data_IF_892854653449
#
_entry.id   IF_892854653449
#
_cell.length_a   1.000
_cell.length_b   1.000
_cell.length_c   1.000
_cell.angle_alpha   90.00
_cell.angle_beta   90.00
_cell.angle_gamma   90.00
#
_symmetry.space_group_name_H-M   'P 1'
#
loop_
_entity.id
_entity.type
_entity.pdbx_description
1 polymer ?
#
# COMPACT_ATOMS: atom_id res chain seq x y z
N UNK A 1 34.01 -25.17 -16.31
CA UNK A 1 32.24 -25.43 -16.99
C UNK A 1 31.44 -24.08 -16.76
N UNK A 2 31.21 -23.71 -18.31
CA UNK A 2 30.12 -22.31 -18.68
C UNK A 2 28.94 -23.04 -17.45
N UNK A 3 28.42 -22.01 -17.19
CA UNK A 3 26.94 -21.92 -16.63
C UNK A 3 26.14 -21.23 -17.01
N UNK A 4 25.11 -21.51 -17.81
CA UNK A 4 24.15 -20.47 -18.36
C UNK A 4 22.80 -20.09 -17.04
N UNK A 5 22.77 -18.94 -17.45
CA UNK A 5 21.35 -18.54 -16.56
C UNK A 5 20.03 -18.80 -16.98
N UNK A 6 19.47 -18.98 -16.94
CA UNK A 6 17.90 -18.93 -17.73
C UNK A 6 16.56 -18.86 -16.36
N UNK A 7 16.87 -17.63 -15.67
CA UNK A 7 15.94 -17.47 -15.11
C UNK A 7 14.34 -16.45 -15.66
N UNK A 8 14.33 -16.24 -17.21
CA UNK A 8 13.50 -15.91 -17.35
C UNK A 8 12.38 -16.50 -17.64
N UNK A 9 12.35 -17.84 -18.38
CA UNK A 9 11.64 -19.52 -18.12
C UNK A 9 11.57 -19.63 -17.10
N UNK A 10 11.97 -19.76 -16.00
CA UNK A 10 12.23 -19.88 -14.32
C UNK A 10 10.80 -18.83 -13.75
N UNK A 11 10.93 -17.59 -14.03
CA UNK A 11 9.86 -16.89 -13.83
C UNK A 11 8.83 -16.45 -14.28
N UNK A 12 8.76 -16.72 -15.43
CA UNK A 12 7.25 -16.87 -16.39
C UNK A 12 6.88 -18.41 -15.95
N UNK A 13 7.32 -19.07 -15.84
CA UNK A 13 6.43 -20.53 -15.30
C UNK A 13 6.04 -20.53 -13.55
N UNK A 14 6.57 -20.07 -12.81
CA UNK A 14 5.92 -19.90 -11.41
C UNK A 14 5.37 -18.17 -11.52
N UNK A 15 4.91 -17.23 -12.63
CA UNK A 15 4.17 -16.48 -12.82
C UNK A 15 2.75 -16.80 -13.21
N UNK A 16 3.19 -17.51 -13.70
CA UNK A 16 1.61 -18.72 -14.67
C UNK A 16 0.85 -19.58 -13.38
N UNK A 17 1.53 -19.78 -11.97
CA UNK A 17 0.54 -19.85 -11.00
C UNK A 17 -0.09 -18.97 -10.43
N UNK A 18 0.15 -17.72 -10.60
CA UNK A 18 -1.14 -16.83 -10.60
C UNK A 18 -2.44 -16.97 -11.19
N UNK A 19 -2.75 -17.53 -12.69
CA UNK A 19 -3.96 -17.48 -13.70
C UNK A 19 -4.12 -18.67 -13.19
N UNK A 20 -3.11 -19.70 -13.37
CA UNK A 20 -3.58 -21.19 -13.06
C UNK A 20 -3.27 -21.90 -11.63
N UNK A 21 -4.04 -21.28 -11.19
CA UNK A 21 -3.80 -21.40 -9.32
C UNK A 21 -4.22 -23.12 -8.90
N UNK A 22 -3.54 -24.25 -9.99
CA UNK A 22 -3.52 -25.91 -9.42
C UNK A 22 -2.60 -25.68 -8.25
N UNK A 23 -2.55 -26.76 -7.64
CA UNK A 23 -2.14 -27.21 -6.27
C UNK A 23 -2.53 -26.34 -4.94
N UNK A 24 -3.31 -25.26 -5.15
CA UNK A 24 -3.32 -24.24 -4.06
C UNK A 24 -3.81 -24.99 -2.63
N UNK A 25 -3.25 -23.85 -1.73
CA UNK A 25 -3.24 -24.62 -0.60
C UNK A 25 -3.47 -23.44 0.63
N UNK A 26 -4.24 -22.45 0.12
CA UNK A 26 -4.21 -21.38 0.89
C UNK A 26 -5.58 -20.47 0.33
N UNK A 27 -6.77 -20.36 1.29
CA UNK A 27 -7.58 -19.45 0.85
C UNK A 27 -7.54 -17.87 1.43
N UNK A 28 -7.30 -16.81 0.35
CA UNK A 28 -7.34 -15.87 1.43
C UNK A 28 -8.63 -15.13 0.93
N UNK A 29 -9.92 -14.54 2.28
CA UNK A 29 -11.13 -14.00 2.07
C UNK A 29 -10.64 -12.02 2.62
N UNK A 30 -10.70 -11.56 1.63
CA UNK A 30 -10.69 -10.42 1.44
C UNK A 30 -11.51 -9.29 1.00
N UNK A 31 -11.41 -8.24 2.16
CA UNK A 31 -13.20 -7.56 2.00
C UNK A 31 -14.00 -8.37 3.10
N UNK A 32 -15.34 -7.25 3.10
CA UNK A 32 -15.99 -7.69 3.87
C UNK A 32 -17.38 -7.77 3.18
N UNK A 33 -18.40 -8.96 4.60
CA UNK A 33 -19.61 -8.59 3.57
C UNK A 33 -20.08 -9.16 2.55
N UNK A 34 -20.61 -8.47 1.56
CA UNK A 34 -21.42 -8.71 0.23
C UNK A 34 -20.26 -8.44 -0.52
N UNK A 35 -18.83 -7.55 -0.45
CA UNK A 35 -17.83 -7.38 -1.30
C UNK A 35 -16.97 -8.34 -1.20
N UNK A 36 -17.06 -9.52 -0.43
CA UNK A 36 -15.52 -10.11 0.21
C UNK A 36 -15.79 -10.69 -1.07
N UNK A 37 -14.42 -11.18 -1.25
CA UNK A 37 -13.61 -12.18 -2.38
C UNK A 37 -13.07 -13.04 -1.83
N UNK A 38 -12.57 -14.24 -2.64
CA UNK A 38 -11.99 -15.54 -2.18
C UNK A 38 -11.10 -15.68 -3.18
N UNK A 39 -9.43 -15.41 -2.62
CA UNK A 39 -7.96 -15.02 -3.46
C UNK A 39 -7.63 -17.04 -3.17
N UNK A 40 -6.99 -17.78 -4.08
CA UNK A 40 -6.58 -19.06 -3.95
C UNK A 40 -5.26 -18.47 -4.27
N UNK A 41 -4.00 -19.11 -3.80
CA UNK A 41 -3.17 -18.60 -3.50
C UNK A 41 -2.17 -20.19 -2.84
N UNK A 42 -0.53 -20.42 -3.11
CA UNK A 42 0.26 -20.86 -2.77
C UNK A 42 1.15 -20.75 -1.43
N UNK A 43 1.09 -21.27 -0.22
CA UNK A 43 1.76 -21.04 0.57
C UNK A 43 3.18 -20.61 0.76
N UNK A 44 3.63 -21.39 -0.30
CA UNK A 44 5.54 -21.94 -0.42
C UNK A 44 5.79 -20.17 -0.79
N UNK A 45 4.90 -20.12 -2.07
CA UNK A 45 5.47 -18.46 -2.85
C UNK A 45 5.02 -17.37 -2.06
N UNK A 46 4.02 -16.89 -1.13
CA UNK A 46 3.72 -16.27 0.10
C UNK A 46 4.74 -16.01 0.71
N UNK A 47 4.92 -17.30 1.35
CA UNK A 47 6.29 -16.93 2.33
C UNK A 47 7.51 -16.95 1.91
N UNK A 48 8.25 -17.00 0.49
CA UNK A 48 8.96 -16.75 -0.03
C UNK A 48 9.61 -15.51 -0.40
N UNK A 49 8.02 -14.67 -0.45
CA UNK A 49 7.99 -13.11 -0.54
C UNK A 49 7.90 -12.80 0.19
N UNK A 50 7.10 -12.82 1.30
CA UNK A 50 6.80 -12.04 2.59
C UNK A 50 6.99 -12.37 3.62
N UNK A 51 7.80 -12.53 4.95
CA UNK A 51 7.86 -12.16 6.18
C UNK A 51 6.43 -12.11 6.79
N UNK A 52 5.26 -11.56 6.76
CA UNK A 52 4.19 -11.23 7.24
C UNK A 52 3.69 -12.68 7.17
N UNK A 53 3.57 -13.41 5.42
CA UNK A 53 2.87 -14.46 5.19
C UNK A 53 3.54 -15.70 5.79
N UNK A 54 5.21 -15.32 6.08
CA UNK A 54 5.62 -16.55 6.94
C UNK A 54 5.28 -16.89 8.32
N UNK A 55 5.45 -15.54 8.81
CA UNK A 55 4.73 -16.06 10.28
C UNK A 55 3.14 -16.18 10.12
N UNK A 56 2.59 -15.80 9.14
CA UNK A 56 0.79 -15.96 9.04
C UNK A 56 0.68 -17.68 8.89
N UNK A 57 1.51 -18.14 8.04
CA UNK A 57 1.31 -19.63 7.95
C UNK A 57 1.90 -20.83 8.90
N UNK A 58 2.76 -19.98 10.12
CA UNK A 58 3.80 -20.54 10.73
C UNK A 58 3.25 -20.60 12.11
N UNK A 59 2.56 -19.23 12.87
CA UNK A 59 1.70 -19.00 13.59
C UNK A 59 0.54 -18.86 14.40
N UNK A 60 -0.06 -19.77 13.71
CA UNK A 60 -1.56 -20.14 13.55
C UNK A 60 -2.28 -19.08 13.27
N UNK A 61 -1.96 -18.11 12.62
CA UNK A 61 -2.83 -17.02 12.47
C UNK A 61 -4.07 -16.97 11.15
N UNK A 62 -3.44 -18.01 10.49
CA UNK A 62 -4.60 -18.21 9.36
C UNK A 62 -5.50 -19.48 10.09
N UNK A 63 -6.32 -19.70 10.01
CA UNK A 63 -7.08 -21.10 10.04
C UNK A 63 -6.72 -22.10 9.42
N UNK A 64 -6.56 -23.46 9.89
CA UNK A 64 -6.15 -24.54 9.22
C UNK A 64 -7.81 -25.08 8.55
N UNK A 65 -8.18 -25.56 7.50
CA UNK A 65 -9.44 -26.60 7.38
C UNK A 65 -9.27 -27.46 6.46
N UNK A 66 -8.82 -28.37 6.92
CA UNK A 66 -8.13 -30.09 6.29
C UNK A 66 -7.18 -29.53 5.82
N UNK A 67 -6.73 -29.68 4.47
CA UNK A 67 -5.56 -29.34 3.81
C UNK A 67 -5.48 -27.95 3.46
N UNK A 68 -6.44 -26.87 3.66
CA UNK A 68 -6.20 -25.68 3.02
C UNK A 68 -6.05 -24.47 4.60
N UNK A 69 -4.71 -23.79 4.53
CA UNK A 69 -4.97 -22.52 5.02
C UNK A 69 -6.17 -21.49 5.03
N UNK A 70 -6.85 -20.96 5.20
CA UNK A 70 -7.72 -19.99 5.44
C UNK A 70 -7.27 -18.58 6.64
N UNK A 71 -7.01 -17.47 5.48
CA UNK A 71 -6.60 -16.36 6.17
C UNK A 71 -7.89 -15.49 5.92
N UNK A 72 -8.26 -14.13 7.27
CA UNK A 72 -8.68 -13.45 6.51
C UNK A 72 -8.16 -11.79 6.60
N UNK A 73 -8.82 -11.24 5.53
CA UNK A 73 -8.13 -10.08 5.29
C UNK A 73 -9.10 -8.71 5.48
N UNK A 74 -10.17 -8.58 6.03
CA UNK A 74 -11.49 -7.74 5.81
C UNK A 74 -11.21 -6.38 5.65
N UNK A 75 -10.10 -5.70 6.44
CA UNK A 75 -9.49 -4.28 6.08
C UNK A 75 -8.72 -3.96 4.63
N UNK A 76 -8.73 -5.21 4.02
CA UNK A 76 -7.74 -4.79 2.60
C UNK A 76 -9.29 -4.96 1.43
N UNK A 77 -9.07 -3.93 0.42
CA UNK A 77 -10.19 -3.84 -0.60
C UNK A 77 -9.66 -4.76 -1.70
N UNK A 78 -10.31 -5.48 -2.08
CA UNK A 78 -10.26 -6.80 -3.24
C UNK A 78 -9.06 -6.92 -4.32
N UNK A 79 -9.75 -5.59 -5.23
CA UNK A 79 -9.02 -5.19 -6.36
C UNK A 79 -7.41 -4.96 -5.85
N UNK A 80 -7.13 -4.31 -4.73
CA UNK A 80 -5.89 -3.83 -4.16
C UNK A 80 -5.08 -5.12 -3.97
N UNK A 81 -5.97 -6.20 -3.15
CA UNK A 81 -5.51 -7.50 -2.68
C UNK A 81 -4.86 -8.60 -3.93
N UNK A 82 -5.76 -8.32 -5.39
CA UNK A 82 -5.51 -8.79 -6.57
C UNK A 82 -4.08 -8.09 -6.66
N UNK A 83 -3.79 -7.09 -6.49
CA UNK A 83 -2.89 -6.30 -7.37
C UNK A 83 -1.42 -6.71 -6.25
N UNK A 84 -1.31 -6.66 -5.08
CA UNK A 84 -0.88 -7.15 -4.28
C UNK A 84 -0.44 -8.78 -4.75
N UNK A 85 -1.14 -9.80 -4.67
CA UNK A 85 -1.18 -11.09 -5.22
C UNK A 85 -0.36 -11.27 -6.18
N UNK A 86 -1.03 -10.04 -7.20
CA UNK A 86 0.17 -10.55 -8.54
C UNK A 86 1.52 -10.21 -8.40
N UNK A 87 1.65 -9.34 -8.03
CA UNK A 87 3.07 -8.79 -7.62
C UNK A 87 4.02 -9.63 -6.93
N UNK A 88 2.89 -10.51 -6.06
CA UNK A 88 3.49 -11.91 -5.22
C UNK A 88 4.22 -12.37 -6.12
N UNK A 89 3.79 -12.94 -7.28
CA UNK A 89 3.51 -14.13 -8.37
C UNK A 89 4.68 -13.91 -9.18
N UNK A 90 4.76 -12.49 -9.77
CA UNK A 90 5.19 -11.51 -10.66
C UNK A 90 6.49 -10.94 -10.94
N UNK A 91 6.29 -10.21 -9.86
CA UNK A 91 7.50 -9.26 -9.68
C UNK A 91 7.02 -7.62 -10.13
N UNK A 92 5.95 -7.76 -10.78
CA UNK A 92 5.49 -6.48 -11.30
C UNK A 92 4.04 -6.23 -10.87
N UNK A 93 4.45 -5.04 -11.41
CA UNK A 93 2.81 -4.37 -10.67
C UNK A 93 2.57 -2.54 -12.04
N UNK A 94 1.23 -3.41 -12.11
CA UNK A 94 1.00 -2.38 -13.32
C UNK A 94 0.16 -1.47 -12.69
N UNK A 95 0.82 0.11 -12.55
CA UNK A 95 0.00 1.06 -11.96
C UNK A 95 -0.77 2.32 -12.61
N UNK A 96 -0.73 2.09 -13.98
CA UNK A 96 -1.30 2.87 -15.14
C UNK A 96 -2.88 2.60 -15.18
N UNK A 97 -3.77 2.02 -14.64
CA UNK A 97 -4.84 1.37 -14.58
C UNK A 97 -5.75 2.36 -13.84
N UNK A 98 -6.55 3.13 -13.87
CA UNK A 98 -7.42 3.87 -13.42
C UNK A 98 -8.07 3.74 -12.40
N UNK A 99 -8.45 2.44 -11.98
CA UNK A 99 -8.48 1.79 -10.64
C UNK A 99 -7.47 1.56 -9.49
N UNK A 100 -6.13 1.42 -10.38
CA UNK A 100 -4.68 1.99 -9.27
C UNK A 100 -4.78 3.18 -8.86
N UNK A 101 -5.02 4.30 -10.06
CA UNK A 101 -4.99 5.38 -9.55
C UNK A 101 -5.49 6.36 -8.57
N UNK A 102 -6.81 5.64 -7.70
CA UNK A 102 -7.64 5.78 -6.69
C UNK A 102 -7.13 4.89 -6.03
N UNK A 103 -6.88 4.31 -5.74
CA UNK A 103 -6.37 2.84 -4.60
C UNK A 103 -5.00 2.85 -4.74
N UNK A 104 -3.87 4.03 -5.03
CA UNK A 104 -2.77 3.96 -4.71
C UNK A 104 -2.30 4.08 -2.91
N UNK A 105 -2.58 4.83 -2.32
CA UNK A 105 -2.82 4.51 -0.64
C UNK A 105 -3.61 3.74 0.15
N UNK A 106 -4.26 2.75 -0.58
CA UNK A 106 -4.70 1.52 -0.26
C UNK A 106 -3.85 0.66 -0.09
N UNK A 107 -3.42 0.60 -1.57
CA UNK A 107 -2.39 -0.06 -2.28
C UNK A 107 -0.67 -0.05 -1.36
N UNK A 108 -0.33 1.39 -0.75
CA UNK A 108 0.62 1.27 -0.07
C UNK A 108 0.28 0.74 1.34
N UNK A 109 -0.54 1.15 2.16
CA UNK A 109 -1.33 0.56 3.05
C UNK A 109 -1.15 -0.81 2.87
N UNK A 110 -2.03 -1.44 2.49
CA UNK A 110 -1.58 -3.32 2.39
C UNK A 110 0.24 -3.93 1.88
N UNK A 111 0.54 -2.71 1.35
CA UNK A 111 1.90 -3.62 1.33
C UNK A 111 2.68 -3.30 2.46
N UNK A 112 2.40 -1.81 3.04
CA UNK A 112 3.09 -2.30 4.41
C UNK A 112 2.71 -3.19 5.60
N UNK A 113 0.93 -3.60 5.88
CA UNK A 113 0.61 -4.20 6.27
C UNK A 113 1.53 -5.47 6.17
N UNK A 114 1.40 -5.84 4.38
CA UNK A 114 2.41 -7.28 4.36
C UNK A 114 3.78 -7.31 4.48
N UNK A 115 4.44 -6.45 4.80
CA UNK A 115 5.59 -6.28 4.90
C UNK A 115 6.25 -6.54 3.12
N UNK A 116 5.79 -5.79 2.44
CA UNK A 116 6.10 -5.82 1.22
C UNK A 116 7.13 -4.36 0.51
N UNK A 117 8.58 -4.43 1.62
CA UNK A 117 9.26 -3.55 1.43
C UNK A 117 9.60 -2.69 -0.03
N UNK A 118 10.48 -3.87 -0.99
CA UNK A 118 10.47 -3.15 -2.14
C UNK A 118 9.05 -2.77 -3.29
N UNK A 119 8.05 -3.43 -2.90
CA UNK A 119 6.67 -2.66 -2.95
C UNK A 119 6.28 -1.01 -2.47
N UNK A 120 6.70 -1.22 -1.24
CA UNK A 120 6.56 0.28 -0.66
C UNK A 120 7.68 1.26 -1.30
N UNK A 121 8.44 0.76 -1.37
CA UNK A 121 9.68 2.08 -1.83
C UNK A 121 9.42 2.71 -3.39
N UNK A 122 8.84 1.17 -4.41
CA UNK A 122 8.54 1.42 -5.77
C UNK A 122 7.32 2.57 -5.54
N UNK A 123 5.94 2.46 -4.56
CA UNK A 123 5.19 3.17 -4.72
C UNK A 123 5.14 4.35 -3.84
N UNK A 124 6.00 4.74 -3.22
CA UNK A 124 6.38 5.96 -2.31
C UNK A 124 6.98 7.13 -3.67
N UNK A 125 7.65 6.15 -4.34
CA UNK A 125 8.43 7.01 -5.57
C UNK A 125 7.36 7.74 -6.48
N UNK A 126 6.32 7.04 -6.96
CA UNK A 126 5.13 6.59 -7.76
C UNK A 126 4.48 7.68 -7.23
N UNK A 127 3.84 7.82 -6.32
CA UNK A 127 3.28 8.45 -5.27
C UNK A 127 3.85 10.36 -5.86
N UNK A 128 5.00 10.64 -5.17
CA UNK A 128 6.12 11.82 -5.83
C UNK A 128 6.36 11.87 -7.25
N UNK A 129 6.25 11.32 -7.99
CA UNK A 129 6.25 11.21 -9.03
C UNK A 129 4.58 11.82 -10.12
N UNK A 130 3.59 11.20 -9.43
CA UNK A 130 2.25 11.53 -9.62
C UNK A 130 2.24 12.75 -8.71
N UNK A 131 2.14 13.34 -8.13
CA UNK A 131 2.04 14.80 -7.27
C UNK A 131 2.92 15.80 -7.98
N UNK A 132 3.99 16.01 -8.65
CA UNK A 132 4.43 16.57 -9.23
C UNK A 132 4.44 16.86 -10.68
N UNK A 133 3.42 15.67 -11.22
CA UNK A 133 2.65 15.89 -12.94
C UNK A 133 1.56 16.22 -12.83
N UNK A 134 0.54 16.10 -11.44
CA UNK A 134 -0.29 16.16 -11.59
C UNK A 134 -1.29 16.87 -9.91
N UNK A 135 -1.57 18.10 -10.02
CA UNK A 135 -1.77 18.82 -8.66
C UNK A 135 -3.22 18.12 -8.22
N UNK A 136 -4.15 17.63 -9.22
CA UNK A 136 -5.14 17.00 -8.76
C UNK A 136 -5.40 15.95 -7.84
N UNK A 137 -4.65 15.11 -7.91
CA UNK A 137 -4.14 13.85 -7.55
C UNK A 137 -3.80 14.06 -5.56
N UNK A 138 -2.49 15.49 -5.49
CA UNK A 138 -2.39 15.96 -3.94
C UNK A 138 -3.93 16.28 -3.57
N UNK A 139 -4.27 17.40 -4.14
CA UNK A 139 -5.34 18.07 -3.86
C UNK A 139 -6.84 16.71 -3.24
N UNK A 140 -6.53 16.38 -4.03
CA UNK A 140 -7.83 14.94 -4.03
C UNK A 140 -7.58 13.72 -2.74
N UNK A 141 -5.94 13.38 -2.43
CA UNK A 141 -5.95 12.94 -1.78
C UNK A 141 -4.66 13.36 -0.85
N UNK A 142 -4.32 13.93 -0.96
CA UNK A 142 -3.02 14.69 -0.16
C UNK A 142 -3.65 14.89 1.82
N UNK A 143 -4.76 15.44 2.27
CA UNK A 143 -4.95 15.54 3.20
C UNK A 143 -5.11 13.84 4.04
N UNK A 144 -5.45 12.68 3.34
CA UNK A 144 -5.91 11.20 3.90
C UNK A 144 -4.20 10.73 3.01
N UNK A 145 -3.79 11.09 2.87
CA UNK A 145 -1.96 11.06 2.77
C UNK A 145 -1.45 11.54 3.95
N UNK A 146 -1.26 12.71 4.29
CA UNK A 146 -0.62 12.96 5.40
C UNK A 146 -1.49 12.42 6.51
N UNK A 147 -2.39 12.08 6.82
CA UNK A 147 -2.68 11.95 8.10
C UNK A 147 -2.05 10.10 8.42
N UNK A 148 -2.23 9.55 7.37
CA UNK A 148 -1.37 8.16 7.26
C UNK A 148 -0.04 8.20 7.50
N UNK A 149 0.72 8.81 6.82
CA UNK A 149 2.30 9.73 6.75
C UNK A 149 2.72 9.84 8.53
N UNK A 150 1.27 10.96 9.22
CA UNK A 150 1.80 11.22 10.09
C UNK A 150 1.50 10.21 10.98
N UNK A 151 0.67 9.33 10.93
CA UNK A 151 0.14 8.01 12.18
C UNK A 151 1.53 6.89 11.96
N UNK A 152 2.00 6.95 10.67
CA UNK A 152 3.32 5.64 10.31
C UNK A 152 4.52 6.33 10.62
N UNK A 153 4.90 7.51 11.32
CA UNK A 153 6.01 7.94 11.32
C UNK A 153 7.51 6.87 11.12
N UNK A 154 8.08 6.92 10.67
CA UNK A 154 9.51 6.97 9.91
C UNK A 154 9.36 5.57 9.10
N UNK A 155 7.81 4.73 8.62
CA UNK A 155 7.59 3.78 7.55
C UNK A 155 7.72 4.07 6.28
N UNK A 156 7.32 5.60 5.98
CA UNK A 156 7.70 6.04 4.85
C UNK A 156 8.44 7.22 4.55
N UNK A 157 9.53 7.62 4.57
CA UNK A 157 10.58 8.59 4.77
C UNK A 157 10.24 9.64 3.77
N UNK A 158 10.38 9.22 2.57
CA UNK A 158 10.10 9.89 1.11
C UNK A 158 8.97 10.51 0.70
N UNK A 159 7.78 9.48 1.48
CA UNK A 159 6.45 10.58 1.64
C UNK A 159 6.18 11.74 2.74
N UNK A 160 6.93 11.30 3.89
CA UNK A 160 7.15 12.23 5.00
C UNK A 160 7.70 13.40 4.63
N UNK A 161 8.67 13.26 3.69
CA UNK A 161 9.68 14.32 3.25
C UNK A 161 8.52 14.86 2.05
N UNK A 162 7.85 14.39 1.24
CA UNK A 162 7.18 14.74 0.67
C UNK A 162 5.70 16.00 1.11
N UNK A 163 5.14 15.30 2.10
CA UNK A 163 4.27 16.28 3.06
C UNK A 163 5.21 17.24 3.65
N UNK A 164 5.74 17.40 3.85
CA UNK A 164 6.56 18.47 4.79
C UNK A 164 6.89 19.61 4.09
N UNK A 165 7.62 19.30 2.55
CA UNK A 165 8.21 19.88 1.67
C UNK A 165 6.46 20.68 1.44
N UNK A 166 4.99 19.67 0.85
CA UNK A 166 3.70 20.80 0.66
C UNK A 166 3.20 21.54 1.47
N UNK A 167 3.82 21.03 2.81
CA UNK A 167 3.01 21.80 4.22
C UNK A 167 3.86 23.50 4.18
N UNK A 168 4.95 23.59 4.06
CA UNK A 168 5.71 24.19 4.22
C UNK A 168 5.73 25.41 2.84
N UNK A 169 5.61 24.90 1.88
CA UNK A 169 5.11 25.95 0.24
C UNK A 169 4.30 25.78 -0.21
N UNK A 170 2.85 25.24 0.14
CA UNK A 170 1.63 25.72 -0.20
C UNK A 170 0.57 24.39 0.81
N UNK A 171 0.84 25.52 2.25
CA UNK A 171 -0.05 24.56 3.24
C UNK A 171 -1.67 25.04 3.21
N UNK A 172 -1.82 25.36 2.18
CA UNK A 172 -3.17 26.24 1.52
C UNK A 172 -3.90 24.65 0.71
N UNK A 173 -3.00 24.01 0.16
CA UNK A 173 -3.32 22.59 -0.59
C UNK A 173 -3.92 21.71 0.33
N UNK A 174 -3.50 21.81 1.27
CA UNK A 174 -4.13 20.78 2.54
C UNK A 174 -5.29 21.52 3.41
N UNK A 175 -5.34 22.47 4.06
CA UNK A 175 -6.14 23.61 4.96
C UNK A 175 -7.55 23.69 3.75
N UNK A 176 -7.25 23.52 2.81
CA UNK A 176 -8.67 23.96 2.06
C UNK A 176 -9.53 23.31 1.38
N UNK A 177 -8.82 21.66 1.67
CA UNK A 177 -9.56 20.79 1.27
C UNK A 177 -10.50 19.99 2.74
N UNK A 178 -11.57 19.52 2.11
CA UNK A 178 -12.74 19.40 3.33
C UNK A 178 -12.46 18.27 3.78
N UNK A 179 -11.62 17.85 3.54
CA UNK A 179 -11.20 16.40 4.50
C UNK A 179 -10.21 17.05 5.58
N UNK A 180 -9.29 18.35 5.81
CA UNK A 180 -8.49 18.67 6.78
C UNK A 180 -8.98 18.70 8.35
N UNK A 181 -10.34 18.52 8.21
CA UNK A 181 -11.13 18.78 9.79
C UNK A 181 -11.07 17.26 9.99
N UNK A 182 -10.94 16.34 8.90
CA UNK A 182 -10.60 14.66 9.34
C UNK A 182 -9.60 14.09 9.95
N UNK A 183 -8.28 15.27 10.28
CA UNK A 183 -7.65 14.69 10.62
C UNK A 183 -7.16 14.34 12.21
N UNK A 184 -6.48 13.52 12.43
CA UNK A 184 -6.43 13.06 14.14
C UNK A 184 -5.75 14.40 15.00
N UNK A 185 -6.00 14.75 15.99
CA UNK A 185 -5.75 15.41 16.56
C UNK A 185 -3.98 15.95 16.98
N UNK A 186 -3.17 14.69 16.96
CA UNK A 186 -1.82 15.06 16.55
C UNK A 186 -1.42 15.54 15.68
N UNK A 187 -1.92 15.10 14.44
CA UNK A 187 -1.88 15.50 13.10
C UNK A 187 -1.90 16.92 12.88
N UNK A 188 -3.21 17.27 13.48
CA UNK A 188 -3.74 18.86 13.70
C UNK A 188 -2.49 19.33 14.23
N UNK A 189 -1.75 19.31 15.68
CA UNK A 189 -1.31 20.19 16.58
C UNK A 189 0.26 20.00 15.64
N UNK A 190 0.28 19.09 14.81
CA UNK A 190 1.60 19.03 14.34
C UNK A 190 1.67 19.76 12.79
N UNK A 191 1.20 20.58 12.41
CA UNK A 191 0.31 21.18 11.37
C UNK A 191 0.43 22.80 12.30
N UNK A 192 -0.27 23.14 13.04
CA UNK A 192 -0.36 24.23 14.02
C UNK A 192 0.91 24.67 14.49
N UNK A 193 1.45 23.64 14.80
CA UNK A 193 3.52 24.16 15.51
C UNK A 193 4.26 24.43 14.36
N UNK A 194 4.23 23.81 12.97
CA UNK A 194 4.80 24.24 12.37
C UNK A 194 5.39 25.70 12.06
N UNK A 195 6.20 26.20 12.60
CA UNK A 195 7.08 27.72 12.75
C UNK A 195 7.08 28.40 11.58
N UNK A 196 7.31 27.75 10.56
CA UNK A 196 7.36 27.69 8.92
C UNK A 196 6.56 27.73 8.24
N UNK A 197 5.14 28.10 8.54
CA UNK A 197 4.35 27.82 8.11
C UNK A 197 3.96 29.27 6.85
N UNK A 198 4.11 28.78 5.68
CA UNK A 198 3.77 30.35 5.05
C UNK A 198 2.59 30.89 5.04
N UNK A 199 1.86 31.04 6.02
CA UNK A 199 0.42 31.64 6.18
C UNK A 199 0.39 32.77 6.91
N UNK A 200 -0.30 33.55 6.46
CA UNK A 200 -0.64 35.26 7.25
C UNK A 200 -1.55 34.61 8.96
N UNK A 201 -0.65 34.91 9.60
CA UNK A 201 -1.15 35.01 10.92
C UNK A 201 -2.51 36.22 11.26
N UNK A 202 -4.04 35.25 11.64
CA UNK A 202 -4.68 36.17 11.95
C UNK A 202 -4.54 36.63 13.66
N UNK A 203 -4.79 37.60 13.62
CA UNK A 203 -4.55 38.43 15.12
C UNK A 203 -6.25 37.64 15.79
N UNK A 204 -6.25 36.73 16.37
CA UNK A 204 -7.57 36.57 17.43
C UNK A 204 -7.31 37.78 18.68
N UNK A 205 -8.11 38.87 18.44
CA UNK A 205 -8.46 38.97 19.86
C UNK A 205 -9.48 38.86 20.72
#
# INVERSE_FOLDING_TARGET
MSCQTLSDTLLRDISNLYDKADDYNVKIQVGEDSKMEIFKAHSVILRARSNYFRSAFSLNWAKKEGDFYVFKKPNVIPIVFQIILKYIYTGTVALDTVNVENNFIELLLAADEMNLHELIEHLQQNIINLSRLNNDWIIQNGVKLFNIIFNRKGVFPKLEELCNNIMIQDPKLFINSNEFWGLDDEALLSIIQLESLEMKEISVL
#
